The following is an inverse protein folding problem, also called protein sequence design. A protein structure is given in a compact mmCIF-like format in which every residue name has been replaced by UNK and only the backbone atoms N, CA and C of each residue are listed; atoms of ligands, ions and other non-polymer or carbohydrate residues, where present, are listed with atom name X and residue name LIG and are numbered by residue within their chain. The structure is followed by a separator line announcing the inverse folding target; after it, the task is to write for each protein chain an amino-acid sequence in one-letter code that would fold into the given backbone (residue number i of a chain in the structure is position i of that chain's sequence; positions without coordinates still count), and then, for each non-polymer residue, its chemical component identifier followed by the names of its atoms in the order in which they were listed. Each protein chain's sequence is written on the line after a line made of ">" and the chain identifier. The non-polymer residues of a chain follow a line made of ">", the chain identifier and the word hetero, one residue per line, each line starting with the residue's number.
data_IF_515922445513
#
_entry.id   IF_515922445513
#
_cell.length_a   1.000
_cell.length_b   1.000
_cell.length_c   1.000
_cell.angle_alpha   90.00
_cell.angle_beta   90.00
_cell.angle_gamma   90.00
#
_symmetry.space_group_name_H-M   'P 1'
#
loop_
_entity.id
_entity.type
_entity.pdbx_description
1 polymer ?
#
# COMPACT_ATOMS: atom_id res chain seq x y z
N UNK A 1 -3.45 -9.72 -0.57
CA UNK A 1 -1.76 -10.09 -0.49
C UNK A 1 -1.21 -9.74 0.88
N UNK A 2 -0.53 -10.60 1.50
CA UNK A 2 0.03 -10.99 2.93
C UNK A 2 0.95 -9.83 3.09
N UNK A 3 0.85 -9.02 4.01
CA UNK A 3 1.72 -7.84 4.29
C UNK A 3 3.23 -8.77 5.40
N UNK A 4 2.47 -9.68 5.93
CA UNK A 4 3.13 -10.20 6.88
C UNK A 4 4.63 -11.22 6.48
N UNK A 5 4.50 -11.66 5.20
CA UNK A 5 4.94 -12.75 3.99
C UNK A 5 6.32 -10.78 3.49
N UNK A 6 5.65 -9.98 3.21
CA UNK A 6 6.43 -9.01 2.82
C UNK A 6 7.29 -8.37 3.75
N UNK A 7 6.71 -8.31 4.87
CA UNK A 7 7.74 -7.84 6.47
C UNK A 7 8.71 -8.47 6.47
N UNK A 8 8.44 -9.85 6.27
CA UNK A 8 9.34 -11.22 6.30
C UNK A 8 10.58 -11.22 5.43
N UNK A 9 10.22 -10.68 4.37
CA UNK A 9 11.13 -10.40 3.31
C UNK A 9 11.96 -9.21 2.93
N UNK A 10 11.48 -8.30 4.02
CA UNK A 10 11.82 -6.91 3.66
C UNK A 10 13.18 -7.00 4.49
N UNK A 11 12.29 -7.17 5.73
CA UNK A 11 13.26 -6.87 7.08
C UNK A 11 14.87 -7.60 7.31
N UNK A 12 15.40 -8.45 6.51
CA UNK A 12 16.50 -8.44 6.82
C UNK A 12 17.34 -7.45 5.97
N UNK A 13 17.01 -6.62 5.03
CA UNK A 13 17.60 -5.52 4.02
C UNK A 13 18.10 -4.34 4.93
N UNK A 14 16.96 -4.28 6.06
CA UNK A 14 17.26 -3.06 6.82
C UNK A 14 17.35 -1.84 6.17
N UNK A 15 16.31 -1.43 5.26
CA UNK A 15 16.17 -0.22 4.62
C UNK A 15 16.37 1.01 5.66
N UNK A 16 16.98 1.86 4.79
CA UNK A 16 17.13 3.37 5.31
C UNK A 16 15.45 4.02 4.72
N UNK A 17 15.61 3.74 3.69
CA UNK A 17 14.43 4.03 2.54
C UNK A 17 13.57 3.36 1.79
N UNK A 18 12.15 3.51 1.44
CA UNK A 18 11.68 3.00 1.10
C UNK A 18 10.24 3.52 0.02
N UNK A 19 10.77 3.35 -1.32
CA UNK A 19 9.87 3.90 -2.09
C UNK A 19 8.82 2.86 -2.98
N UNK A 20 7.69 3.11 -3.39
CA UNK A 20 6.67 2.79 -3.81
C UNK A 20 5.55 3.52 -4.23
N UNK A 21 4.97 3.18 -5.26
CA UNK A 21 3.54 3.33 -5.84
C UNK A 21 2.63 2.08 -5.62
N UNK A 22 1.86 2.03 -4.83
CA UNK A 22 0.25 1.23 -4.79
C UNK A 22 -0.46 1.56 -6.00
N UNK A 23 -1.01 0.31 -5.92
CA UNK A 23 -1.97 0.84 -7.12
C UNK A 23 -3.05 0.78 -6.54
N UNK A 24 -3.58 2.02 -7.26
CA UNK A 24 -5.26 2.60 -6.47
C UNK A 24 -6.54 1.87 -7.53
N UNK A 25 -5.94 0.80 -7.39
CA UNK A 25 -7.29 -0.32 -8.65
C UNK A 25 -8.90 -0.31 -7.99
N UNK A 26 -8.79 0.45 -6.91
CA UNK A 26 -10.21 0.34 -7.03
C UNK A 26 -10.78 1.76 -7.13
N UNK A 27 -10.59 2.33 -7.98
CA UNK A 27 -10.66 3.97 -8.82
C UNK A 27 -11.06 4.10 -10.30
N UNK A 28 -10.69 2.76 -10.61
CA UNK A 28 -11.15 2.33 -12.16
C UNK A 28 -12.47 1.97 -12.14
N UNK A 29 -12.83 3.11 -13.46
CA UNK A 29 -14.52 3.12 -13.61
C UNK A 29 -14.71 1.33 -14.42
N UNK A 30 -14.29 0.58 -14.61
CA UNK A 30 -14.32 -0.76 -14.70
C UNK A 30 -14.35 -2.58 -14.30
N UNK A 31 -14.12 -2.02 -13.27
CA UNK A 31 -14.64 -3.30 -12.50
C UNK A 31 -15.70 -2.91 -11.28
N UNK A 32 -16.68 -4.46 -11.03
CA UNK A 32 -17.50 -4.56 -10.18
C UNK A 32 -16.96 -4.32 -9.01
N UNK A 33 -18.08 -3.14 -8.65
CA UNK A 33 -17.89 -2.85 -6.93
C UNK A 33 -18.43 -3.62 -6.56
N UNK A 34 -17.14 -5.16 -5.42
CA UNK A 34 -17.28 -5.64 -4.30
C UNK A 34 -16.66 -5.05 -3.36
N UNK A 35 -17.39 -4.79 -2.86
CA UNK A 35 -16.65 -3.74 -1.40
C UNK A 35 -16.42 -5.09 -0.33
N UNK A 36 -16.85 -6.00 -0.51
CA UNK A 36 -16.68 -7.32 0.19
C UNK A 36 -16.32 -8.37 0.71
N UNK A 37 -15.39 -8.28 -0.56
CA UNK A 37 -14.21 -9.84 -1.06
C UNK A 37 -12.82 -8.91 -1.50
N UNK A 38 -12.16 -8.27 -0.01
CA UNK A 38 -10.94 -9.06 0.48
C UNK A 38 -9.95 -7.72 -0.53
N UNK A 39 -10.08 -7.15 -1.30
CA UNK A 39 -9.27 -6.31 -1.87
C UNK A 39 -9.14 -5.33 -0.92
N UNK A 40 -8.70 -5.45 0.31
CA UNK A 40 -7.71 -4.64 1.36
C UNK A 40 -6.30 -4.03 0.61
N UNK A 41 -7.17 -2.65 0.13
CA UNK A 41 -6.71 -1.20 -0.43
C UNK A 41 -4.92 -1.50 -0.19
N UNK A 42 -3.95 -1.85 -1.44
CA UNK A 42 -3.07 -1.52 -1.67
C UNK A 42 -1.93 -0.86 -0.96
N UNK A 43 -2.54 0.64 -0.99
CA UNK A 43 -2.19 1.70 -0.08
C UNK A 43 -2.10 1.37 1.26
N UNK A 44 -3.36 0.70 1.62
CA UNK A 44 -3.06 0.54 3.41
C UNK A 44 -2.03 -0.82 3.47
N UNK A 45 -1.64 -1.78 2.55
CA UNK A 45 -1.04 -2.75 2.38
C UNK A 45 0.19 -2.22 2.74
N UNK A 46 0.74 -1.28 1.35
CA UNK A 46 1.88 -0.45 1.96
C UNK A 46 2.05 -0.02 3.32
N UNK A 47 1.25 0.48 3.56
CA UNK A 47 1.54 1.61 4.76
C UNK A 47 1.52 0.75 5.87
N UNK A 48 0.80 0.01 6.14
CA UNK A 48 1.46 -1.55 7.17
C UNK A 48 2.83 -1.83 6.83
N UNK A 49 3.71 -2.20 5.82
CA UNK A 49 4.68 -2.75 5.53
C UNK A 49 5.55 -1.35 5.63
N UNK A 50 5.53 -0.09 5.80
CA UNK A 50 6.33 0.86 6.49
C UNK A 50 6.19 1.22 7.82
N UNK A 51 4.66 0.92 8.21
CA UNK A 51 4.91 0.64 10.21
C UNK A 51 5.42 -0.14 10.73
N UNK A 52 5.85 -1.53 9.73
CA UNK A 52 6.22 -2.74 10.58
C UNK A 52 7.88 -2.49 10.67
N UNK A 53 8.36 -2.50 9.09
CA UNK A 53 9.54 -1.31 9.12
C UNK A 53 10.17 -1.06 9.40
N UNK A 54 9.91 0.29 9.46
CA UNK A 54 10.08 1.35 10.29
C UNK A 54 11.66 1.76 9.81
N UNK A 55 11.54 2.37 8.38
CA UNK A 55 12.27 2.59 7.63
C UNK A 55 12.63 4.57 8.24
N UNK A 56 14.07 4.84 7.87
CA UNK A 56 14.25 6.82 8.31
C UNK A 56 13.17 7.50 7.36
N UNK A 57 12.83 6.59 6.25
CA UNK A 57 12.27 7.83 4.90
C UNK A 57 11.72 6.85 4.35
N UNK A 58 10.58 6.95 3.77
CA UNK A 58 9.38 6.85 2.82
C UNK A 58 8.90 7.90 1.52
N UNK A 59 8.76 7.18 0.64
CA UNK A 59 8.27 7.99 -0.31
C UNK A 59 7.01 6.92 -0.75
N UNK A 60 5.88 7.36 -1.05
CA UNK A 60 4.61 7.02 -1.42
C UNK A 60 4.21 8.23 -3.10
N UNK A 61 4.72 7.38 -4.11
CA UNK A 61 3.94 7.88 -5.17
C UNK A 61 2.30 7.33 -5.46
N UNK A 62 1.48 8.48 -5.76
CA UNK A 62 0.22 8.22 -6.44
C UNK A 62 -0.40 9.38 -7.23
N UNK A 63 -1.95 8.29 -7.96
CA UNK A 63 -2.31 9.94 -8.67
C UNK A 63 -3.25 10.86 -7.88
N UNK A 64 -3.11 11.84 -8.63
CA UNK A 64 -3.99 13.13 -7.64
C UNK A 64 -5.60 12.77 -6.99
N UNK A 65 -6.26 11.90 -7.51
CA UNK A 65 -7.51 11.13 -7.16
C UNK A 65 -7.38 10.64 -5.71
N UNK A 66 -6.38 10.24 -5.06
CA UNK A 66 -5.81 9.77 -3.73
C UNK A 66 -6.76 10.72 -2.89
N UNK A 67 -6.30 11.73 -2.94
CA UNK A 67 -6.90 12.95 -2.54
C UNK A 67 -8.71 13.33 -1.90
N UNK A 68 -8.90 12.43 -3.20
CA UNK A 68 -10.67 12.80 -2.95
C UNK A 68 -10.87 11.09 -2.09
N UNK A 69 -10.48 10.38 -1.71
CA UNK A 69 -10.91 9.22 -1.40
C UNK A 69 -11.16 9.14 0.31
N UNK A 70 -12.07 8.40 0.51
CA UNK A 70 -12.51 8.39 2.02
C UNK A 70 -12.21 7.18 2.71
N UNK A 71 -11.19 6.32 2.14
CA UNK A 71 -10.61 5.04 2.34
C UNK A 71 -9.87 4.20 2.77
N UNK A 72 -8.74 5.80 2.79
CA UNK A 72 -7.68 5.76 3.31
C UNK A 72 -7.26 6.30 4.77
#
# INVERSE_FOLDING_TARGET
>A
MNVEESVKKIRPFQPDIIIGGPPCQDFSSAGKRDEDNGRGDLTVCYAKIIAEITPKWFVMENVERILKTQKL
#
